data_IF_617473484944
#
_entry.id   IF_617473484944
#
_cell.length_a   1.000
_cell.length_b   1.000
_cell.length_c   1.000
_cell.angle_alpha   90.00
_cell.angle_beta   90.00
_cell.angle_gamma   90.00
#
_symmetry.space_group_name_H-M   'P 1'
#
loop_
_entity.id
_entity.type
_entity.pdbx_description
1 polymer ?
#
# COMPACT_ATOMS: atom_id res chain seq x y z
N UNK A 1 23.67 -1.61 -5.13
CA UNK A 1 23.80 -0.65 -3.93
C UNK A 1 25.08 0.22 -5.34
N UNK A 2 24.09 1.66 -4.50
CA UNK A 2 25.16 2.21 -5.46
C UNK A 2 25.83 3.60 -4.38
N UNK A 3 26.03 3.20 -3.07
CA UNK A 3 26.70 3.82 -2.08
C UNK A 3 25.90 5.23 -1.29
N UNK A 4 26.11 5.30 -0.19
CA UNK A 4 25.46 6.48 1.01
C UNK A 4 24.12 5.50 1.56
N UNK A 5 23.93 4.65 1.61
CA UNK A 5 22.30 4.33 1.48
C UNK A 5 21.64 3.98 0.81
N UNK A 6 22.13 4.34 -0.56
CA UNK A 6 21.05 4.32 -1.69
C UNK A 6 21.36 2.96 -2.40
N UNK A 7 19.87 2.23 -3.00
CA UNK A 7 19.96 1.07 -4.04
C UNK A 7 18.82 1.46 -5.36
N UNK A 8 19.39 1.11 -6.23
CA UNK A 8 18.36 1.41 -7.53
C UNK A 8 17.97 -0.76 -8.10
N UNK A 9 16.69 -0.73 -8.38
CA UNK A 9 16.29 -1.64 -8.10
C UNK A 9 15.65 -1.97 -9.74
N UNK A 10 15.97 -2.48 -10.45
CA UNK A 10 14.97 -2.56 -12.42
C UNK A 10 14.40 -4.21 -12.25
N UNK A 11 13.04 -3.79 -12.68
CA UNK A 11 12.26 -5.14 -12.96
C UNK A 11 12.37 -5.29 -14.48
N UNK A 12 13.29 -6.96 -14.61
CA UNK A 12 13.53 -7.06 -15.59
C UNK A 12 12.29 -7.12 -16.69
N UNK A 13 11.23 -7.78 -16.39
CA UNK A 13 10.22 -8.21 -17.29
C UNK A 13 9.65 -6.27 -17.85
N UNK A 14 9.92 -5.67 -17.25
CA UNK A 14 9.25 -4.06 -17.69
C UNK A 14 10.01 -2.80 -18.13
N UNK A 15 11.56 -3.77 -17.68
CA UNK A 15 12.87 -2.28 -17.63
C UNK A 15 12.18 -1.10 -16.70
N UNK A 16 11.30 -1.16 -15.63
CA UNK A 16 10.78 -0.14 -15.35
C UNK A 16 11.88 -0.20 -13.98
N UNK A 17 13.06 1.03 -13.59
CA UNK A 17 14.01 1.72 -12.29
C UNK A 17 13.33 1.80 -11.15
N UNK A 18 13.38 1.72 -10.13
CA UNK A 18 12.95 2.32 -9.26
C UNK A 18 13.83 2.65 -8.15
N UNK A 19 14.13 3.74 -7.26
CA UNK A 19 15.73 4.15 -6.44
C UNK A 19 14.70 3.91 -4.81
N UNK A 20 15.61 3.63 -3.48
CA UNK A 20 15.35 3.68 -2.42
C UNK A 20 16.56 4.14 -1.62
N UNK A 21 15.97 5.30 -1.02
CA UNK A 21 17.04 5.36 -0.05
C UNK A 21 16.95 4.92 1.57
N UNK A 22 18.07 4.58 2.61
CA UNK A 22 17.55 4.50 3.94
C UNK A 22 16.82 5.96 4.42
N UNK A 23 15.77 6.18 5.27
CA UNK A 23 14.97 7.30 5.79
C UNK A 23 16.53 7.81 7.10
N UNK A 24 15.68 9.20 7.00
CA UNK A 24 17.04 10.39 7.70
C UNK A 24 17.03 10.01 9.05
N UNK A 25 15.86 9.14 10.01
CA UNK A 25 15.99 8.35 11.39
C UNK A 25 17.08 7.14 11.25
N UNK A 26 17.46 6.85 10.13
CA UNK A 26 18.33 5.56 10.51
C UNK A 26 19.68 6.10 8.81
N UNK A 27 20.59 7.02 9.15
CA UNK A 27 21.54 7.55 9.06
C UNK A 27 20.92 7.96 7.64
N UNK A 28 19.98 8.16 6.64
CA UNK A 28 19.98 7.75 4.94
C UNK A 28 19.54 9.16 4.79
N UNK A 29 19.76 9.25 3.25
CA UNK A 29 19.39 10.83 3.11
C UNK A 29 17.44 11.14 3.26
N UNK A 30 16.81 10.11 2.84
CA UNK A 30 15.69 10.08 2.51
C UNK A 30 15.13 11.01 1.88
N UNK A 31 16.11 11.01 0.00
CA UNK A 31 15.11 11.92 -0.69
C UNK A 31 14.35 10.85 -1.28
N UNK A 32 14.63 9.61 -1.72
CA UNK A 32 13.76 8.65 -1.79
C UNK A 32 12.66 8.00 -1.10
N UNK A 33 12.01 6.98 -1.67
CA UNK A 33 11.34 5.69 -0.54
C UNK A 33 11.98 5.09 0.25
N UNK A 34 12.29 5.03 1.54
CA UNK A 34 12.67 3.66 1.94
C UNK A 34 11.89 2.54 1.46
N UNK A 35 13.02 1.21 1.73
CA UNK A 35 12.54 -0.15 1.74
C UNK A 35 11.70 -0.08 2.49
N UNK A 36 11.25 0.31 3.57
CA UNK A 36 10.00 -0.18 4.23
C UNK A 36 8.97 0.86 3.94
N UNK A 37 9.30 1.92 3.69
CA UNK A 37 8.02 2.42 2.55
C UNK A 37 7.30 2.30 1.35
N UNK A 38 8.41 1.11 0.92
CA UNK A 38 7.73 0.39 -0.47
C UNK A 38 6.78 -0.75 0.08
N UNK A 39 7.21 -1.24 1.51
CA UNK A 39 6.31 -2.54 1.75
C UNK A 39 5.22 -1.50 1.77
N UNK A 40 4.89 -0.58 2.75
CA UNK A 40 3.84 0.04 3.20
C UNK A 40 2.73 0.53 1.95
N UNK A 41 3.83 0.80 1.05
CA UNK A 41 2.95 1.17 -0.63
C UNK A 41 2.59 -0.13 -1.64
N UNK A 42 3.15 -1.20 -1.49
CA UNK A 42 2.71 -2.46 -1.98
C UNK A 42 1.24 -2.52 -1.20
N UNK A 43 1.48 -2.61 -0.24
CA UNK A 43 0.19 -3.08 0.76
C UNK A 43 -1.24 -1.94 0.38
N UNK A 44 -1.07 -0.81 0.27
CA UNK A 44 -2.50 -0.41 -0.43
C UNK A 44 -2.06 -0.15 -1.54
N UNK A 45 -1.60 -0.15 -2.80
CA UNK A 45 -1.44 -1.15 -4.13
C UNK A 45 -1.95 -2.22 -4.29
N UNK A 46 -1.51 -2.96 -3.75
CA UNK A 46 -2.53 -4.45 -3.91
C UNK A 46 -4.33 -4.16 -3.46
N UNK A 47 -4.10 -3.73 -2.22
CA UNK A 47 -5.89 -3.68 -2.03
C UNK A 47 -7.09 -2.90 -3.16
N UNK A 48 -6.28 -1.92 -3.51
CA UNK A 48 -6.75 -1.04 -4.39
C UNK A 48 -6.53 -1.66 -5.99
N UNK A 49 -5.21 -2.48 -6.21
CA UNK A 49 -5.67 -3.20 -7.21
C UNK A 49 -6.57 -4.80 -7.34
N UNK A 50 -7.20 -5.34 -6.27
CA UNK A 50 -7.70 -6.21 -5.88
C UNK A 50 -9.28 -5.57 -6.06
N UNK A 51 -9.58 -4.39 -5.27
CA UNK A 51 -10.91 -3.93 -5.47
C UNK A 51 -11.53 -3.53 -6.77
N UNK A 52 -10.13 -2.94 -7.36
CA UNK A 52 -10.53 -2.84 -9.35
C UNK A 52 -10.70 -4.41 -10.47
N UNK A 53 -9.83 -5.16 -9.91
CA UNK A 53 -10.79 -6.73 -10.30
C UNK A 53 -12.06 -7.40 -10.00
N UNK A 54 -12.16 -6.78 -8.52
CA UNK A 54 -13.43 -7.61 -8.36
C UNK A 54 -14.62 -6.02 -8.97
N UNK A 55 -14.62 -4.94 -9.20
CA UNK A 55 -15.32 -3.93 -10.15
C UNK A 55 -15.33 -4.35 -11.00
N UNK A 56 -14.37 -5.19 -11.99
CA UNK A 56 -14.34 -5.08 -13.36
C UNK A 56 -15.43 -6.38 -13.21
N UNK A 57 -15.47 -7.86 -12.39
CA UNK A 57 -16.21 -9.22 -12.41
C UNK A 57 -16.94 -9.35 -12.05
N UNK A 58 -17.35 -8.23 -11.04
CA UNK A 58 -18.93 -7.95 -10.43
C UNK A 58 -19.96 -7.11 -11.10
N UNK A 59 -19.06 -6.32 -12.09
CA UNK A 59 -19.72 -5.37 -12.94
C UNK A 59 -20.45 -4.41 -12.39
N UNK A 60 -19.87 -4.13 -10.78
CA UNK A 60 -20.04 -3.07 -10.10
C UNK A 60 -20.06 -1.56 -10.41
N UNK A 61 -20.06 -0.47 -9.77
CA UNK A 61 -19.47 1.06 -9.86
C UNK A 61 -17.94 0.94 -9.61
N UNK A 62 -17.40 1.62 -10.79
CA UNK A 62 -15.51 1.61 -10.36
C UNK A 62 -15.44 2.22 -10.00
N UNK A 63 -13.60 2.32 -9.42
CA UNK A 63 -13.27 2.75 -8.51
C UNK A 63 -11.90 3.52 -9.10
N UNK A 64 -11.89 3.73 -10.03
CA UNK A 64 -11.24 4.60 -10.78
C UNK A 64 -11.22 6.03 -10.62
N UNK A 65 -9.55 6.30 -9.76
CA UNK A 65 -9.29 7.65 -9.64
C UNK A 65 -9.25 7.43 -7.89
N UNK A 66 -9.38 6.26 -7.26
CA UNK A 66 -8.96 6.28 -5.57
C UNK A 66 -8.01 6.11 -5.33
N UNK A 67 -7.74 6.87 -4.22
CA UNK A 67 -6.37 7.67 -3.82
C UNK A 67 -6.05 6.57 -2.40
N UNK A 68 -5.05 6.50 -1.69
CA UNK A 68 -4.69 5.99 -0.62
C UNK A 68 -3.78 6.77 0.04
N UNK A 69 -4.20 7.18 1.22
CA UNK A 69 -3.03 7.82 2.14
C UNK A 69 -2.38 6.56 3.06
N UNK A 70 -1.12 6.88 2.96
CA UNK A 70 -0.34 5.54 3.97
C UNK A 70 0.46 5.68 4.87
N UNK A 71 0.14 5.73 6.20
CA UNK A 71 1.09 6.06 7.48
C UNK A 71 1.84 4.79 7.78
N UNK A 72 2.95 4.68 7.52
CA UNK A 72 3.88 3.59 8.40
C UNK A 72 4.53 3.74 9.44
N UNK A 73 3.94 3.19 10.53
CA UNK A 73 4.87 2.99 12.04
C UNK A 73 5.91 2.22 12.11
N UNK A 74 7.15 2.67 12.53
CA UNK A 74 8.02 1.90 13.01
C UNK A 74 8.22 1.29 14.52
N UNK A 75 8.39 0.35 15.05
CA UNK A 75 8.85 -0.49 16.22
C UNK A 75 10.72 -0.97 16.48
N UNK A 76 10.67 -0.26 17.71
CA UNK A 76 11.76 -0.13 18.11
C UNK A 76 12.80 -1.11 18.19
N UNK A 77 12.55 -2.25 19.55
CA UNK A 77 12.66 -3.54 19.16
C UNK A 77 12.04 -4.92 19.22
N UNK A 78 12.38 -5.05 18.12
CA UNK A 78 13.60 -5.31 17.21
C UNK A 78 13.11 -3.56 15.72
N UNK A 79 13.88 -3.17 15.40
CA UNK A 79 13.60 -2.37 14.45
C UNK A 79 12.68 -3.18 13.44
N UNK A 80 11.48 -2.59 13.15
CA UNK A 80 10.46 -3.24 12.04
C UNK A 80 9.21 -2.23 11.82
N UNK A 81 8.71 -2.88 10.86
CA UNK A 81 7.32 -2.11 10.48
C UNK A 81 6.28 -2.58 11.85
N UNK A 82 5.73 -2.20 12.70
CA UNK A 82 4.88 -2.42 13.58
C UNK A 82 3.43 -2.15 13.41
N UNK A 83 3.26 -0.65 12.79
CA UNK A 83 1.90 -0.75 11.86
C UNK A 83 1.84 -0.34 10.55
N UNK A 84 0.69 -0.19 9.91
CA UNK A 84 0.69 0.28 9.22
C UNK A 84 -0.73 0.47 8.51
N UNK A 85 -1.07 2.22 9.11
CA UNK A 85 -1.89 2.55 8.36
C UNK A 85 -2.58 3.20 7.37
N UNK A 86 -3.96 2.98 6.89
CA UNK A 86 -4.17 2.99 5.53
C UNK A 86 -5.50 3.93 5.47
N UNK A 87 -6.12 4.92 4.76
CA UNK A 87 -6.99 5.54 4.09
C UNK A 87 -7.09 5.52 2.77
N UNK A 88 -8.22 4.88 2.31
CA UNK A 88 -8.27 4.62 0.92
C UNK A 88 -10.06 5.77 1.06
N UNK A 89 -9.47 6.03 0.18
CA UNK A 89 -10.48 7.52 -0.44
C UNK A 89 -11.12 6.91 -1.51
N UNK A 90 -12.16 6.90 -1.99
CA UNK A 90 -13.49 6.41 -2.78
C UNK A 90 -13.50 7.69 -4.00
N UNK A 91 -13.30 7.70 -4.99
CA UNK A 91 -13.73 8.94 -6.19
C UNK A 91 -15.25 9.02 -5.94
N UNK A 92 -16.08 10.83 -5.78
CA UNK A 92 -17.23 10.54 -5.82
C UNK A 92 -18.06 9.88 -6.23
N UNK A 93 -19.19 9.05 -6.29
CA UNK A 93 -19.87 8.02 -6.52
C UNK A 93 -20.69 7.57 -5.74
N UNK A 94 -21.87 6.87 -6.59
CA UNK A 94 -23.48 6.35 -5.84
C UNK A 94 -23.20 4.90 -5.90
N UNK A 95 -22.21 4.37 -4.17
CA UNK A 95 -21.70 3.49 -3.76
C UNK A 95 -23.15 2.81 -2.96
N UNK A 96 -23.64 1.67 -3.57
CA UNK A 96 -24.61 0.96 -2.68
C UNK A 96 -23.72 0.65 -1.12
N UNK A 97 -24.34 -0.01 -0.69
CA UNK A 97 -24.26 -0.62 1.03
C UNK A 97 -23.60 -1.82 0.61
N UNK A 98 -24.28 -2.84 -0.13
CA UNK A 98 -23.47 -3.93 -0.98
C UNK A 98 -22.19 -3.70 -1.31
N UNK A 99 -21.71 -2.97 -2.24
CA UNK A 99 -20.79 -2.56 -3.03
C UNK A 99 -19.54 -2.31 -1.91
N UNK A 100 -19.98 -1.17 -1.15
CA UNK A 100 -18.92 -0.61 -0.28
C UNK A 100 -18.48 -1.87 0.88
N UNK A 101 -19.52 -3.48 1.43
CA UNK A 101 -19.05 -4.21 1.56
C UNK A 101 -17.86 -5.19 0.87
N UNK A 102 -18.55 -5.15 -0.15
CA UNK A 102 -17.97 -6.18 -1.76
C UNK A 102 -16.17 -5.43 -1.49
N UNK A 103 -16.32 -4.01 -1.25
CA UNK A 103 -14.70 -3.05 -1.26
C UNK A 103 -14.04 -3.58 -0.42
N UNK A 104 -14.55 -3.46 0.50
CA UNK A 104 -14.22 -3.33 2.01
C UNK A 104 -13.85 -5.02 2.18
N UNK A 105 -14.28 -6.13 1.98
CA UNK A 105 -13.83 -7.37 1.75
C UNK A 105 -13.22 -7.80 1.23
N UNK A 106 -12.91 -7.04 -0.29
CA UNK A 106 -11.74 -7.04 -1.83
C UNK A 106 -10.31 -6.93 -0.52
N UNK A 107 -10.78 -5.96 -0.39
CA UNK A 107 -8.89 -5.31 0.35
C UNK A 107 -8.49 -6.22 1.07
N UNK A 108 -9.31 -7.07 2.18
CA UNK A 108 -8.49 -7.95 3.42
C UNK A 108 -8.45 -8.87 2.45
N UNK A 109 -8.39 -9.23 1.24
CA UNK A 109 -7.97 -10.29 0.76
C UNK A 109 -6.89 -10.36 -0.04
N UNK A 110 -6.13 -9.02 -0.12
CA UNK A 110 -5.43 -8.92 -1.26
C UNK A 110 -3.68 -10.05 -0.76
N UNK A 111 -3.16 -10.23 -1.65
CA UNK A 111 -1.98 -10.84 -1.07
C UNK A 111 -0.81 -10.35 -0.71
N UNK A 112 -0.62 -9.21 -0.72
CA UNK A 112 0.31 -8.81 0.65
C UNK A 112 -0.31 -8.87 1.56
N UNK A 113 -1.90 -8.58 2.37
CA UNK A 113 -1.63 -8.21 3.35
C UNK A 113 -1.80 -9.46 3.84
N UNK A 114 -1.96 -10.73 3.32
CA UNK A 114 -1.63 -12.17 3.56
C UNK A 114 -0.08 -12.44 3.48
N UNK A 115 0.60 -12.13 3.32
CA UNK A 115 2.04 -12.12 3.15
C UNK A 115 3.11 -11.65 4.33
N UNK A 116 2.12 -10.43 4.67
CA UNK A 116 2.80 -9.81 6.27
C UNK A 116 2.99 -10.40 7.36
N UNK A 117 3.76 -10.28 8.41
CA UNK A 117 4.01 -10.88 9.29
C UNK A 117 2.88 -10.46 10.38
N UNK A 118 1.95 -11.73 11.21
CA UNK A 118 0.76 -10.75 11.92
C UNK A 118 0.85 -10.73 12.52
N UNK A 119 2.12 -9.95 13.47
CA UNK A 119 2.09 -9.20 14.58
C UNK A 119 2.08 -7.84 13.68
N UNK A 120 2.22 -7.46 12.58
CA UNK A 120 2.27 -6.37 12.12
C UNK A 120 0.76 -5.47 11.92
N UNK A 121 0.05 -4.52 12.36
CA UNK A 121 -1.06 -4.90 12.61
C UNK A 121 -1.59 -3.58 11.58
N UNK A 122 -2.42 -3.99 11.08
CA UNK A 122 -2.78 -3.23 9.69
C UNK A 122 -4.27 -2.50 9.81
N UNK A 123 -4.06 -1.15 9.46
CA UNK A 123 -5.79 -0.29 10.10
C UNK A 123 -5.81 0.12 8.95
N UNK A 124 -7.20 -0.27 8.44
CA UNK A 124 -7.56 0.04 7.20
C UNK A 124 -9.00 0.96 7.00
N UNK A 125 -9.19 1.84 6.51
CA UNK A 125 -10.30 3.28 7.10
C UNK A 125 -10.24 3.22 5.21
N UNK A 126 -11.84 3.57 5.10
CA UNK A 126 -12.44 3.52 4.03
C UNK A 126 -13.35 4.94 4.27
N UNK A 127 -13.10 5.51 2.93
CA UNK A 127 -13.81 7.13 2.74
C UNK A 127 -14.72 6.79 1.31
N UNK A 128 -15.91 7.23 1.60
CA UNK A 128 -16.82 7.25 0.23
C UNK A 128 -17.34 8.91 0.25
N UNK A 129 -16.82 9.33 -1.23
CA UNK A 129 -17.06 10.22 -1.47
C UNK A 129 -18.58 10.52 -2.20
#
# INVERSE_FOLDING_TARGET
YLGELRTEATHLQSNTTIFTDAPKDNHGKGEMFSPTDLVATALASCMISIMGIVAMKEGITKVDGTTAEVTKIMYAEPRRIGEIHITIIFPQGNYTDKEKKIYEHAAYTCPVAKSLHPDLKQVIDFVWQ
#
